data_IF_984243811718
#
_entry.id   IF_984243811718
#
_cell.length_a   1.000
_cell.length_b   1.000
_cell.length_c   1.000
_cell.angle_alpha   90.00
_cell.angle_beta   90.00
_cell.angle_gamma   90.00
#
_symmetry.space_group_name_H-M   'P 1'
#
loop_
_entity.id
_entity.type
_entity.pdbx_description
1 polymer ?
#
# COMPACT_ATOMS: atom_id res chain seq x y z
N UNK A 1 5.80 -0.91 -30.73
CA UNK A 1 4.83 -2.16 -29.47
C UNK A 1 5.78 -1.92 -28.33
N UNK A 2 6.23 -1.37 -27.62
CA UNK A 2 6.96 -1.68 -26.20
C UNK A 2 6.68 -2.98 -25.37
N UNK A 3 6.80 -3.91 -25.32
CA UNK A 3 6.63 -5.20 -24.56
C UNK A 3 7.99 -5.06 -23.50
N UNK A 4 7.99 -4.30 -22.65
CA UNK A 4 8.94 -3.83 -21.57
C UNK A 4 8.11 -3.58 -20.31
N UNK A 5 8.09 -4.84 -19.37
CA UNK A 5 7.58 -4.66 -18.10
C UNK A 5 7.69 -3.49 -17.50
N UNK A 6 6.63 -2.99 -17.21
CA UNK A 6 6.19 -1.69 -16.10
C UNK A 6 6.88 -2.33 -14.82
N UNK A 7 7.80 -1.66 -14.20
CA UNK A 7 7.67 -2.22 -12.36
C UNK A 7 7.38 -1.31 -11.48
N UNK A 8 6.30 -1.92 -10.58
CA UNK A 8 5.60 -0.40 -9.68
C UNK A 8 6.14 -0.91 -8.22
N UNK A 9 6.39 0.03 -7.44
CA UNK A 9 6.59 0.04 -5.94
C UNK A 9 4.81 -0.09 -4.89
N UNK A 10 5.71 -1.63 -4.58
CA UNK A 10 3.93 -1.70 -3.45
C UNK A 10 4.37 -1.10 -2.63
N UNK A 11 2.46 -0.93 -2.24
CA UNK A 11 3.15 0.44 -0.65
C UNK A 11 1.78 -0.76 0.28
N UNK A 12 2.41 -1.16 0.80
CA UNK A 12 1.50 -2.62 1.91
C UNK A 12 1.51 -1.63 3.36
N UNK A 13 0.25 -1.83 3.76
CA UNK A 13 0.52 -1.65 5.42
C UNK A 13 0.10 -2.79 6.40
N UNK A 14 0.68 -2.55 7.30
CA UNK A 14 0.32 -3.73 8.46
C UNK A 14 0.12 -2.97 9.51
N UNK A 15 -1.02 -3.35 10.60
CA UNK A 15 -1.01 -3.61 11.79
C UNK A 15 -1.05 -4.49 12.55
N UNK A 16 -0.80 -4.79 13.91
CA UNK A 16 -0.43 -5.49 15.24
C UNK A 16 -0.80 -4.90 16.25
N UNK A 17 -1.78 -5.29 17.07
CA UNK A 17 -2.48 -5.39 18.41
C UNK A 17 -1.57 -3.98 19.44
N UNK A 18 -0.88 -3.42 19.21
CA UNK A 18 -0.46 -2.13 19.77
C UNK A 18 -1.13 -0.93 18.92
N UNK A 19 -2.15 -1.18 17.55
CA UNK A 19 -2.08 0.17 17.11
C UNK A 19 -3.96 -0.16 15.97
N UNK A 20 -4.58 0.61 16.58
CA UNK A 20 -5.93 0.41 15.73
C UNK A 20 -5.08 0.42 13.89
N UNK A 21 -6.21 -0.34 12.94
CA UNK A 21 -6.21 -0.73 11.86
C UNK A 21 -6.11 0.33 10.95
N UNK A 22 -7.33 1.35 12.02
CA UNK A 22 -7.58 2.84 11.22
C UNK A 22 -6.82 3.62 10.92
N UNK A 23 -5.91 3.55 11.88
CA UNK A 23 -4.35 4.67 11.72
C UNK A 23 -3.54 4.06 10.84
N UNK A 24 -3.78 3.05 10.87
CA UNK A 24 -2.50 2.22 9.32
C UNK A 24 -3.25 2.54 8.00
N UNK A 25 -4.25 1.92 7.78
CA UNK A 25 -4.81 2.63 6.49
C UNK A 25 -4.78 4.48 6.65
N UNK A 26 -4.86 4.98 7.33
CA UNK A 26 -5.00 6.66 7.42
C UNK A 26 -3.73 6.98 6.89
N UNK A 27 -2.86 6.05 7.74
CA UNK A 27 -1.33 6.35 7.51
C UNK A 27 -0.69 6.00 5.70
N UNK A 28 -1.19 4.93 5.50
CA UNK A 28 -0.95 4.89 4.06
C UNK A 28 -1.93 5.81 3.04
N UNK A 29 -2.86 5.71 3.29
CA UNK A 29 -3.65 7.09 2.17
C UNK A 29 -2.98 8.25 2.08
N UNK A 30 -2.56 8.97 3.61
CA UNK A 30 -1.41 10.36 3.21
C UNK A 30 -0.25 9.92 3.02
N UNK A 31 0.43 8.69 2.69
CA UNK A 31 1.95 8.80 2.17
C UNK A 31 1.80 8.17 0.87
N UNK A 32 0.29 8.00 -0.01
CA UNK A 32 -0.15 7.59 -1.05
C UNK A 32 -0.68 9.12 -1.96
N UNK A 33 -0.94 9.75 -1.37
CA UNK A 33 -1.39 11.26 -1.41
C UNK A 33 -0.22 12.28 -2.08
N UNK A 34 0.65 12.18 -0.85
CA UNK A 34 2.02 12.99 -0.71
C UNK A 34 2.91 12.54 -1.45
N UNK A 35 3.14 11.42 -1.87
CA UNK A 35 3.97 10.68 -3.05
C UNK A 35 3.29 11.03 -4.57
N UNK A 36 1.99 10.55 -4.60
CA UNK A 36 0.73 10.90 -6.13
C UNK A 36 1.04 12.92 -6.31
N UNK A 37 0.82 13.43 -5.28
CA UNK A 37 0.98 14.86 -5.78
C UNK A 37 2.53 15.21 -6.12
N UNK A 38 3.53 14.75 -5.62
CA UNK A 38 5.20 14.97 -6.01
C UNK A 38 5.14 14.52 -7.46
N UNK A 39 4.84 13.10 -7.36
CA UNK A 39 5.60 12.34 -8.94
C UNK A 39 4.30 11.40 -9.38
N UNK A 40 2.91 11.96 -9.38
CA UNK A 40 2.06 11.01 -10.11
C UNK A 40 2.02 9.66 -9.66
N UNK A 41 1.42 9.05 -9.67
CA UNK A 41 0.53 7.38 -9.40
C UNK A 41 1.31 6.52 -10.11
N UNK A 42 1.88 6.38 -11.41
CA UNK A 42 1.98 5.34 -12.48
C UNK A 42 3.05 4.31 -12.05
N UNK A 43 4.02 4.75 -10.97
CA UNK A 43 5.00 4.01 -11.00
C UNK A 43 4.53 3.40 -9.42
N UNK A 44 3.54 3.56 -8.66
CA UNK A 44 3.11 3.09 -7.48
C UNK A 44 1.85 2.32 -7.25
N UNK A 45 1.98 0.79 -6.64
CA UNK A 45 0.73 0.09 -6.32
C UNK A 45 0.50 0.01 -5.27
N UNK A 46 -0.78 0.83 -4.73
CA UNK A 46 -1.68 1.10 -3.26
C UNK A 46 -2.09 -0.74 -2.99
N UNK A 47 -1.53 -1.17 -2.31
CA UNK A 47 -2.83 -2.35 -1.87
C UNK A 47 -3.98 -1.76 -0.87
N UNK A 48 -5.31 -2.54 -1.39
CA UNK A 48 -6.36 -2.28 -0.73
C UNK A 48 -6.14 -2.52 0.62
N UNK A 49 -5.83 -3.75 1.01
CA UNK A 49 -6.03 -4.32 2.22
C UNK A 49 -5.11 -3.73 3.30
N UNK A 50 -5.30 -3.36 4.46
CA UNK A 50 -4.27 -3.72 5.94
C UNK A 50 -4.36 -4.82 6.17
N UNK A 51 -3.24 -5.29 6.66
CA UNK A 51 -2.52 -6.58 6.96
C UNK A 51 -2.67 -6.58 8.70
N UNK A 52 -3.56 -7.24 9.18
CA UNK A 52 -3.76 -7.33 10.36
C UNK A 52 -3.56 -8.62 11.14
N UNK A 53 -2.24 -8.55 11.56
CA UNK A 53 -1.53 -10.06 12.54
C UNK A 53 -1.21 -11.44 12.47
N UNK A 54 -1.50 -11.06 11.16
CA UNK A 54 -0.90 -12.48 10.46
C UNK A 54 -0.74 -12.67 9.04
N UNK A 55 0.28 -13.66 8.59
CA UNK A 55 0.66 -14.27 6.96
C UNK A 55 -0.89 -14.51 6.40
N UNK A 56 -2.10 -15.02 7.02
CA UNK A 56 -3.03 -15.69 6.28
C UNK A 56 -3.63 -14.05 6.13
N UNK A 57 -3.65 -13.34 6.57
CA UNK A 57 -4.49 -11.87 6.04
C UNK A 57 -3.30 -11.36 4.80
N UNK A 58 -2.55 -11.67 5.02
CA UNK A 58 -1.38 -11.43 3.40
C UNK A 58 -1.97 -12.14 2.26
N UNK A 59 -2.93 -13.47 1.98
CA UNK A 59 -3.39 -14.07 1.36
C UNK A 59 -4.34 -13.58 0.75
N UNK A 60 -4.97 -12.46 1.40
CA UNK A 60 -6.28 -11.92 1.34
C UNK A 60 -5.61 -10.02 0.02
N UNK A 61 -4.44 -9.95 0.34
CA UNK A 61 -3.73 -8.62 0.12
C UNK A 61 -3.41 -8.65 -1.68
#
# INVERSE_FOLDING_TARGET
MNNVPKIKVGIVAVSRDCFPESLSVNRRKALIEAYTKKYGADDIYECPICIVESEIHMVQA
#
